data_IF_467425653531
#
_entry.id   IF_467425653531
#
_cell.length_a   1.000
_cell.length_b   1.000
_cell.length_c   1.000
_cell.angle_alpha   90.00
_cell.angle_beta   90.00
_cell.angle_gamma   90.00
#
_symmetry.space_group_name_H-M   'P 1'
#
loop_
_entity.id
_entity.type
_entity.pdbx_description
1 polymer ?
#
# COMPACT_ATOMS: atom_id res chain seq x y z
N UNK A 1 6.00 5.41 -6.18
CA UNK A 1 4.79 4.59 -5.12
C UNK A 1 4.23 5.12 -4.23
N UNK A 2 3.36 5.42 -3.82
CA UNK A 2 2.55 5.58 -2.54
C UNK A 2 2.74 4.94 -1.66
N UNK A 3 3.36 5.43 -0.22
CA UNK A 3 3.39 4.70 1.15
C UNK A 3 2.13 5.65 1.78
N UNK A 4 1.29 4.79 2.30
CA UNK A 4 -0.45 4.94 3.17
C UNK A 4 0.00 4.35 4.15
N UNK A 5 0.19 5.27 5.33
CA UNK A 5 0.56 4.77 6.79
C UNK A 5 0.19 5.92 7.70
N UNK A 6 -0.26 5.97 9.22
CA UNK A 6 -0.75 6.99 10.05
C UNK A 6 0.48 7.04 10.51
N UNK A 7 1.73 6.66 10.65
CA UNK A 7 2.36 6.48 11.42
C UNK A 7 3.74 6.99 10.73
N UNK A 8 4.28 8.58 11.22
CA UNK A 8 5.14 9.54 10.68
C UNK A 8 6.52 8.91 10.54
N UNK A 9 6.92 7.97 11.51
CA UNK A 9 8.10 7.03 11.52
C UNK A 9 8.44 6.38 10.45
N UNK A 10 7.06 5.29 10.20
CA UNK A 10 6.95 4.63 9.93
C UNK A 10 7.07 4.92 8.24
N UNK A 11 6.36 5.86 7.90
CA UNK A 11 6.78 6.56 6.72
C UNK A 11 7.65 6.87 6.10
N UNK A 12 8.59 7.89 6.95
CA UNK A 12 10.02 8.48 6.83
C UNK A 12 11.05 7.18 6.39
N UNK A 13 10.65 5.78 7.65
CA UNK A 13 11.27 5.15 7.43
C UNK A 13 11.09 4.01 5.82
N UNK A 14 10.21 4.21 5.47
CA UNK A 14 9.78 3.18 4.21
C UNK A 14 10.24 4.60 2.93
N UNK A 15 9.86 5.32 3.04
CA UNK A 15 10.54 6.65 1.95
C UNK A 15 12.10 6.68 1.94
N UNK A 16 12.87 6.72 2.56
CA UNK A 16 14.10 6.59 2.82
C UNK A 16 14.63 5.38 2.49
N UNK A 17 14.06 4.53 2.44
CA UNK A 17 14.47 3.22 2.10
C UNK A 17 14.34 2.64 1.14
N UNK A 18 12.70 2.66 0.56
CA UNK A 18 12.49 2.78 -1.17
C UNK A 18 13.57 3.82 -2.18
N UNK A 19 13.68 4.83 -1.97
CA UNK A 19 13.88 6.37 -2.40
C UNK A 19 15.57 6.10 -2.98
N UNK A 20 15.98 4.91 -1.51
CA UNK A 20 17.40 4.34 -1.95
C UNK A 20 17.72 3.56 -2.94
N UNK A 21 16.40 2.66 -3.03
CA UNK A 21 16.57 1.70 -4.13
C UNK A 21 15.80 2.13 -5.64
N UNK A 22 16.17 3.57 -5.97
CA UNK A 22 15.41 4.11 -6.72
C UNK A 22 13.99 4.43 -7.06
N UNK A 23 13.22 4.24 -5.91
CA UNK A 23 11.56 4.49 -5.96
C UNK A 23 11.38 5.69 -5.43
N UNK A 24 10.58 6.81 -7.12
CA UNK A 24 10.06 7.79 -6.59
C UNK A 24 9.01 7.68 -5.12
N UNK A 25 8.48 8.12 -4.13
CA UNK A 25 7.74 8.11 -3.12
C UNK A 25 6.66 9.26 -2.95
N UNK A 26 5.07 9.42 -2.32
CA UNK A 26 4.26 9.88 -2.27
C UNK A 26 3.75 9.36 -1.17
N UNK A 27 3.61 9.94 -0.02
CA UNK A 27 2.78 9.70 1.49
C UNK A 27 1.65 10.14 1.57
N UNK A 28 0.99 9.30 2.17
CA UNK A 28 -0.44 9.76 2.41
C UNK A 28 -0.30 9.04 3.92
N UNK A 29 -1.19 10.08 4.74
CA UNK A 29 -1.33 9.58 6.29
C UNK A 29 -3.01 8.74 6.80
N UNK A 30 -3.40 8.88 6.20
CA UNK A 30 -4.84 8.81 6.34
C UNK A 30 -5.72 8.43 4.53
N UNK A 31 -6.80 7.36 4.70
CA UNK A 31 -7.44 7.09 3.66
C UNK A 31 -7.90 8.14 2.64
N UNK A 32 -7.83 9.18 3.12
CA UNK A 32 -8.67 10.28 2.28
C UNK A 32 -7.70 10.77 1.25
N UNK A 33 -6.20 11.38 2.14
CA UNK A 33 -4.86 11.41 1.24
C UNK A 33 -4.49 10.66 -0.01
N UNK A 34 -4.93 9.41 0.65
CA UNK A 34 -4.09 8.01 -0.16
C UNK A 34 -5.44 8.18 -1.65
N UNK A 35 -6.36 8.43 -1.38
CA UNK A 35 -7.74 8.62 -2.55
C UNK A 35 -7.34 9.33 -3.16
N UNK A 36 -6.97 10.73 -3.09
CA UNK A 36 -6.55 11.90 -3.70
C UNK A 36 -5.28 11.89 -3.64
N UNK A 37 -3.95 11.45 -3.43
CA UNK A 37 -2.60 11.00 -4.01
C UNK A 37 -3.16 9.82 -5.60
N UNK A 38 -3.83 8.83 -5.11
CA UNK A 38 -4.15 8.04 -6.38
C UNK A 38 -4.29 8.87 -7.63
N UNK A 39 -5.57 9.68 -7.80
CA UNK A 39 -5.93 10.74 -8.56
C UNK A 39 -5.21 11.64 -9.25
N UNK A 40 -4.48 12.20 -8.39
CA UNK A 40 -2.97 13.06 -8.91
C UNK A 40 -1.81 12.59 -8.86
N UNK A 41 -1.59 11.84 -8.54
CA UNK A 41 -0.20 11.05 -9.25
C UNK A 41 -0.09 9.88 -9.65
N UNK A 42 -1.36 8.92 -10.16
CA UNK A 42 -1.79 7.78 -10.54
C UNK A 42 -0.50 7.07 -10.42
N UNK A 43 -0.21 6.66 -9.00
CA UNK A 43 1.41 5.93 -8.78
C UNK A 43 0.67 4.00 -9.36
N UNK A 44 1.97 3.60 -9.57
CA UNK A 44 1.69 2.25 -9.82
C UNK A 44 1.58 1.17 -8.88
N UNK A 45 2.45 1.51 -7.71
CA UNK A 45 2.34 0.38 -5.99
C UNK A 45 1.84 1.61 -5.80
N UNK A 46 1.32 1.18 -4.16
CA UNK A 46 0.96 1.37 -3.30
C UNK A 46 1.15 0.52 -1.86
N UNK A 47 1.85 0.74 -1.11
CA UNK A 47 2.08 0.20 0.41
C UNK A 47 0.61 0.76 1.28
N UNK A 48 -0.28 -0.17 1.24
CA UNK A 48 -1.02 0.55 2.48
C UNK A 48 -2.07 -0.33 3.74
N UNK A 49 -1.42 0.41 4.93
CA UNK A 49 -1.56 0.14 5.89
C UNK A 49 -3.10 0.17 6.29
N UNK A 50 -4.06 -0.99 7.05
CA UNK A 50 -5.58 -1.07 7.04
C UNK A 50 -5.66 -0.26 8.29
N UNK A 51 -4.92 -0.24 9.14
CA UNK A 51 -5.42 0.52 10.35
C UNK A 51 -5.02 1.97 10.27
N UNK A 52 -5.98 2.62 9.93
CA UNK A 52 -5.79 4.05 10.31
C UNK A 52 -7.20 5.33 10.60
N UNK A 53 -6.54 6.13 10.94
CA UNK A 53 -7.74 7.09 11.11
C UNK A 53 -8.94 7.74 10.11
N UNK A 54 -9.55 8.27 10.67
CA UNK A 54 -10.51 8.64 9.38
C UNK A 54 -10.88 7.81 8.37
N UNK A 55 -10.62 7.40 7.33
CA UNK A 55 -10.89 6.41 6.10
C UNK A 55 -9.81 5.39 6.23
N UNK A 56 -10.20 4.66 6.89
CA UNK A 56 -9.04 2.94 7.14
C UNK A 56 -8.91 2.46 5.55
N UNK A 57 -8.08 1.33 5.80
CA UNK A 57 -7.23 0.83 4.83
C UNK A 57 -8.59 0.03 3.82
N UNK A 58 -9.55 -0.05 4.44
CA UNK A 58 -10.57 -1.16 3.89
C UNK A 58 -11.75 -0.92 2.64
N UNK A 59 -11.63 0.73 3.30
CA UNK A 59 -12.28 1.58 2.70
C UNK A 59 -11.77 2.03 1.50
N UNK A 60 -10.52 1.92 1.79
CA UNK A 60 -9.45 2.87 0.48
C UNK A 60 -9.19 1.37 -0.46
N UNK A 61 -9.39 0.44 -0.36
CA UNK A 61 -9.33 -0.76 -1.39
C UNK A 61 -11.01 -1.16 -1.93
N UNK A 62 -11.64 -0.62 -1.14
CA UNK A 62 -13.34 -0.80 -1.52
C UNK A 62 -13.55 -0.12 -2.79
N UNK A 63 -12.78 1.95 -2.73
CA UNK A 63 -12.87 2.53 -3.20
C UNK A 63 -12.02 2.97 -4.45
N UNK A 64 -10.60 1.66 -4.35
CA UNK A 64 -10.02 1.64 -5.85
C UNK A 64 -11.20 0.10 -6.67
N UNK A 65 -11.70 -0.37 -6.10
CA UNK A 65 -12.37 -1.59 -6.94
C UNK A 65 -13.02 -0.78 -7.91
N UNK A 66 -14.00 0.67 -7.42
CA UNK A 66 -14.81 1.22 -8.61
C UNK A 66 -13.53 1.93 -9.91
N UNK A 67 -12.48 2.20 -9.81
CA UNK A 67 -11.81 2.52 -10.50
C UNK A 67 -11.50 1.72 -12.14
N UNK A 68 -11.35 1.96 -13.47
CA UNK A 68 -10.68 1.02 -14.44
C UNK A 68 -9.73 0.52 -13.51
N UNK A 69 -9.34 -0.73 -14.19
CA UNK A 69 -8.29 -1.58 -13.70
C UNK A 69 -6.81 -1.42 -13.71
N UNK A 70 -6.72 -0.29 -15.16
CA UNK A 70 -5.40 0.46 -15.67
C UNK A 70 -5.24 1.56 -14.72
N UNK A 71 -6.60 1.89 -13.81
CA UNK A 71 -5.86 3.24 -12.94
C UNK A 71 -5.56 2.79 -12.03
N UNK A 72 -5.51 1.73 -11.58
CA UNK A 72 -5.34 1.29 -10.15
C UNK A 72 -3.90 0.56 -9.55
N UNK A 73 -3.54 1.16 -8.67
CA UNK A 73 -2.08 0.89 -8.78
C UNK A 73 -2.18 -0.54 -7.89
N UNK A 74 -0.67 -1.48 -8.37
CA UNK A 74 -0.49 -2.42 -7.10
C UNK A 74 -0.39 -2.90 -5.94
N UNK A 75 -1.40 -3.30 -5.16
CA UNK A 75 -1.07 -2.82 -3.30
C UNK A 75 -0.80 -3.98 -3.20
N UNK A 76 0.36 -3.37 -1.88
CA UNK A 76 1.19 -4.29 -1.19
C UNK A 76 -0.10 -4.09 0.37
N UNK A 77 -0.77 -4.64 0.99
CA UNK A 77 -1.33 -4.50 2.06
C UNK A 77 -0.16 -4.60 3.62
N UNK A 78 -0.04 -3.90 3.82
CA UNK A 78 0.74 -4.15 5.48
C UNK A 78 0.07 -3.48 6.50
N UNK A 79 0.07 -4.70 7.62
CA UNK A 79 -1.10 -4.67 8.57
C UNK A 79 -0.51 -5.40 9.61
N UNK A 80 -1.08 -5.25 11.00
CA UNK A 80 -0.19 -6.12 12.26
C UNK A 80 -1.38 -7.21 12.27
N UNK A 81 -2.46 -7.18 12.07
CA UNK A 81 -3.49 -7.92 11.87
C UNK A 81 -3.58 -8.90 10.45
N UNK A 82 -2.29 -10.01 11.07
CA UNK A 82 -1.69 -11.03 9.88
C UNK A 82 -3.21 -12.43 10.31
N UNK A 83 -4.51 -12.91 10.46
CA UNK A 83 -4.98 -13.64 10.58
C UNK A 83 -5.54 -14.42 8.56
N UNK A 84 -5.59 -15.20 8.39
CA UNK A 84 -5.82 -15.37 7.90
C UNK A 84 -7.15 -15.44 6.86
N UNK A 85 -8.11 -14.83 7.52
CA UNK A 85 -9.79 -13.95 7.27
C UNK A 85 -9.38 -12.71 6.50
N UNK A 86 -8.33 -11.73 7.26
CA UNK A 86 -8.07 -10.62 6.62
C UNK A 86 -7.18 -10.63 5.58
N UNK A 87 -6.44 -11.12 5.36
CA UNK A 87 -5.99 -11.87 3.91
C UNK A 87 -6.64 -12.55 3.03
N UNK A 88 -7.75 -12.97 3.13
CA UNK A 88 -8.52 -13.28 2.36
C UNK A 88 -9.42 -11.93 1.77
N UNK A 89 -9.78 -11.58 2.90
CA UNK A 89 -10.88 -10.32 2.56
C UNK A 89 -9.88 -9.31 1.46
N UNK A 90 -9.09 -8.92 2.05
CA UNK A 90 -7.90 -8.01 1.71
C UNK A 90 -7.67 -8.21 -0.45
N UNK A 91 -7.41 -9.81 -0.40
CA UNK A 91 -7.15 -10.34 -1.35
C UNK A 91 -8.31 -10.07 -2.58
N UNK A 92 -9.49 -10.66 -1.89
CA UNK A 92 -11.28 -10.28 -2.73
C UNK A 92 -11.18 -8.66 -2.85
N UNK A 93 -10.41 -8.08 -2.23
CA UNK A 93 -10.78 -6.60 -2.07
C UNK A 93 -9.56 -6.08 -3.46
N UNK A 94 -8.97 -7.02 -3.94
CA UNK A 94 -8.04 -6.35 -4.74
C UNK A 94 -6.71 -6.53 -4.10
N UNK A 95 -6.35 -6.62 -3.22
CA UNK A 95 -4.74 -6.64 -2.63
C UNK A 95 -4.00 -7.72 -3.42
N UNK A 96 -2.56 -7.37 -3.99
CA UNK A 96 -1.88 -8.07 -5.08
C UNK A 96 -0.78 -8.54 -3.64
N UNK A 97 -0.39 -8.41 -2.94
CA UNK A 97 -0.01 -8.71 -1.55
C UNK A 97 -0.29 -8.57 -0.05
N UNK A 98 0.26 -9.05 0.75
CA UNK A 98 -0.17 -8.96 2.37
C UNK A 98 1.10 -8.96 3.14
N UNK A 99 1.52 -8.49 3.65
CA UNK A 99 2.70 -8.44 4.64
C UNK A 99 2.78 -8.03 5.99
N UNK A 100 2.94 -8.83 7.00
CA UNK A 100 2.34 -8.73 8.34
C UNK A 100 3.28 -7.90 9.09
N UNK A 101 3.00 -7.17 9.58
CA UNK A 101 3.98 -6.03 10.69
C UNK A 101 4.30 -6.55 11.56
N UNK A 102 5.29 -6.80 12.69
CA UNK A 102 6.73 -6.28 11.74
C UNK A 102 7.17 -6.40 10.82
N UNK A 103 7.60 -6.26 9.36
CA UNK A 103 8.33 -6.46 8.40
C UNK A 103 9.69 -6.22 8.42
N UNK A 104 10.49 -6.49 7.65
CA UNK A 104 11.60 -6.10 7.02
C UNK A 104 11.57 -5.88 5.79
N UNK A 105 12.94 -4.69 5.78
CA UNK A 105 12.70 -3.35 3.84
C UNK A 105 13.01 -4.69 3.11
N UNK A 106 13.99 -5.75 3.28
CA UNK A 106 14.65 -6.37 2.45
C UNK A 106 13.07 -7.88 1.61
N UNK A 107 12.61 -7.68 2.91
CA UNK A 107 11.57 -9.00 2.15
C UNK A 107 10.47 -7.77 1.47
N UNK A 108 10.11 -6.73 1.94
CA UNK A 108 9.16 -6.03 1.24
C UNK A 108 9.52 -5.46 -0.37
N UNK A 109 11.56 -5.24 -0.43
CA UNK A 109 11.55 -5.38 -1.52
C UNK A 109 11.67 -6.05 -2.55
N UNK A 110 11.69 -7.28 -2.31
CA UNK A 110 11.24 -8.86 -3.10
C UNK A 110 9.73 -8.60 -3.53
N UNK A 111 9.10 -8.46 -2.64
CA UNK A 111 7.53 -8.60 -3.20
C UNK A 111 7.44 -7.30 -4.02
N UNK A 112 7.61 -6.45 -3.94
CA UNK A 112 7.59 -5.21 -4.61
C UNK A 112 8.23 -5.49 -6.35
N UNK A 113 9.41 -6.11 -6.39
CA UNK A 113 10.31 -6.35 -7.20
C UNK A 113 8.71 -7.20 -8.31
N UNK A 114 8.48 -8.45 -7.28
CA UNK A 114 8.11 -9.62 -7.90
C UNK A 114 6.72 -9.04 -8.66
N UNK A 115 6.25 -7.93 -7.82
CA UNK A 115 4.85 -7.25 -8.48
C UNK A 115 5.53 -6.33 -9.93
N UNK A 116 6.39 -5.93 -9.68
CA UNK A 116 6.78 -5.29 -10.95
C UNK A 116 7.07 -6.25 -12.30
N UNK A 117 7.27 -7.39 -11.86
CA UNK A 117 7.90 -8.35 -13.25
C UNK A 117 6.13 -8.92 -13.87
N UNK A 118 5.57 -9.17 -12.86
CA UNK A 118 4.35 -9.16 -13.30
C UNK A 118 3.40 -8.05 -13.90
N UNK A 119 3.79 -7.62 -14.27
CA UNK A 119 3.45 -6.25 -14.90
C UNK A 119 3.39 -6.20 -16.19
#
# INVERSE_FOLDING_TARGET
MLVVDDEPQVVWVLQFSLEAEGYTTFAARDGKQALSAIAEHHPKLMLLDLMMPTLDGWSVLEAMMLLPREERPRVVVVSAMANLRDRAKAAELGADAFMPKPFNVDDLLGVLQDLEKAS
#
